data_IF_374889809729
#
_entry.id   IF_374889809729
#
_cell.length_a   1.000
_cell.length_b   1.000
_cell.length_c   1.000
_cell.angle_alpha   90.00
_cell.angle_beta   90.00
_cell.angle_gamma   90.00
#
_symmetry.space_group_name_H-M   'P 1'
#
loop_
_entity.id
_entity.type
_entity.pdbx_description
1 polymer ?
2 polymer ?
3 polymer ?
4 non-polymer ?
5 non-polymer ?
6 non-polymer ?
7 non-polymer ?
8 water ?
#
loop_
_entity_poly.entity_id
_entity_poly.type
_entity_poly.pdbx_seq_one_letter_code
_entity_poly.pdbx_strand_id
2 'polydeoxyribonucleotide' '(DC)(DT)(DG)(DC)(DC)(DT)(DC)(DA)(DG)(DG)(DC)(DA)(DC)' ?
3 'polydeoxyribonucleotide' '(DG)(DT)(DG)(DC)(DC)(DT)(DG)(DA)(DG)(DG)(DC)(DA)(DG)' ?
#
# COMPACT_ATOMS: atom_id res chain seq x y z
N UNK A 2 25.20 1.56 13.99
CA UNK A 2 25.10 1.98 15.44
C UNK A 2 23.69 2.45 15.86
N UNK A 3 23.31 2.15 17.10
CA UNK A 3 22.07 2.55 17.81
C UNK A 3 21.80 4.06 17.64
N UNK A 4 20.53 4.42 17.48
CA UNK A 4 20.12 5.83 17.61
C UNK A 4 20.44 6.32 19.04
N UNK A 5 21.11 7.44 19.12
CA UNK A 5 21.38 8.07 20.44
C UNK A 5 20.07 8.09 21.22
N UNK A 6 19.97 7.48 22.43
CA UNK A 6 18.76 7.48 23.22
C UNK A 6 18.17 8.86 23.53
N UNK A 7 19.03 9.89 23.58
CA UNK A 7 18.59 11.29 23.81
C UNK A 7 17.75 11.79 22.61
N UNK A 8 17.86 11.18 21.43
CA UNK A 8 17.10 11.59 20.24
C UNK A 8 15.92 10.65 19.97
N UNK A 9 15.64 9.74 20.90
CA UNK A 9 14.52 8.78 20.76
C UNK A 9 13.42 9.23 21.70
N UNK A 10 12.23 9.49 21.20
CA UNK A 10 11.13 9.94 22.06
C UNK A 10 10.53 8.75 22.80
N UNK A 11 10.17 7.68 22.09
CA UNK A 11 9.62 6.44 22.71
C UNK A 11 9.77 5.30 21.69
N UNK A 12 9.32 4.10 22.07
CA UNK A 12 9.23 2.91 21.20
C UNK A 12 7.78 2.44 21.13
N UNK A 13 7.32 2.01 19.97
CA UNK A 13 5.87 1.85 19.71
C UNK A 13 5.71 0.48 19.06
N UNK A 14 4.82 -0.38 19.60
CA UNK A 14 4.59 -1.70 19.02
C UNK A 14 3.81 -1.52 17.72
N UNK A 15 4.24 -2.23 16.69
CA UNK A 15 3.62 -2.20 15.36
C UNK A 15 2.14 -2.57 15.46
N UNK A 16 1.28 -1.88 14.71
CA UNK A 16 -0.18 -2.13 14.62
C UNK A 16 -0.48 -3.32 13.71
N UNK A 17 0.43 -3.73 12.84
CA UNK A 17 0.12 -4.75 11.79
C UNK A 17 0.93 -6.03 11.98
N UNK A 18 1.64 -6.18 13.10
CA UNK A 18 2.42 -7.40 13.41
C UNK A 18 1.54 -8.50 13.99
N UNK A 19 1.64 -9.72 13.52
CA UNK A 19 1.00 -10.89 14.16
C UNK A 19 2.01 -11.57 15.08
N UNK A 20 1.58 -11.97 16.28
CA UNK A 20 2.37 -12.84 17.18
C UNK A 20 3.77 -12.25 17.39
N UNK A 21 3.87 -10.97 17.74
CA UNK A 21 5.14 -10.35 18.22
C UNK A 21 6.22 -10.49 17.15
N UNK A 22 5.86 -10.47 15.87
CA UNK A 22 6.81 -10.70 14.74
C UNK A 22 7.85 -9.55 14.66
N UNK A 23 7.60 -8.36 15.19
CA UNK A 23 8.57 -7.21 15.10
C UNK A 23 8.88 -6.64 16.49
N UNK A 24 10.12 -6.17 16.67
CA UNK A 24 10.50 -5.32 17.84
C UNK A 24 9.73 -4.03 17.76
N UNK A 25 9.53 -3.39 18.91
CA UNK A 25 8.92 -2.06 18.97
C UNK A 25 9.72 -1.17 18.02
N UNK A 26 9.04 -0.32 17.29
CA UNK A 26 9.66 0.70 16.43
C UNK A 26 10.10 1.86 17.31
N UNK A 27 11.33 2.32 17.13
CA UNK A 27 11.79 3.57 17.79
C UNK A 27 11.15 4.77 17.10
N UNK A 28 10.62 5.67 17.89
CA UNK A 28 10.11 6.93 17.35
C UNK A 28 11.05 8.04 17.79
N UNK A 29 11.78 8.63 16.85
CA UNK A 29 12.74 9.73 17.12
C UNK A 29 11.98 11.00 17.45
N UNK A 30 12.68 11.91 18.13
CA UNK A 30 12.19 13.29 18.31
C UNK A 30 11.96 13.96 16.93
N UNK A 31 12.81 13.74 15.94
CA UNK A 31 12.65 14.25 14.56
C UNK A 31 11.27 13.81 14.02
N UNK A 32 10.92 12.53 14.19
CA UNK A 32 9.60 12.01 13.72
C UNK A 32 8.46 12.72 14.43
N UNK A 33 8.54 12.86 15.76
CA UNK A 33 7.50 13.59 16.51
C UNK A 33 7.38 15.02 15.98
N UNK A 34 8.48 15.68 15.68
CA UNK A 34 8.44 17.08 15.21
C UNK A 34 7.79 17.14 13.79
N UNK A 35 8.05 16.16 12.95
CA UNK A 35 7.34 16.01 11.66
C UNK A 35 5.82 15.91 11.87
N UNK A 36 5.36 15.10 12.81
CA UNK A 36 3.91 14.96 13.04
C UNK A 36 3.31 16.28 13.57
N UNK A 37 4.04 17.06 14.37
CA UNK A 37 3.46 18.26 15.06
C UNK A 37 3.52 19.49 14.14
N UNK A 38 4.29 19.40 13.07
CA UNK A 38 4.57 20.53 12.15
C UNK A 38 3.67 20.43 10.91
N UNK A 39 3.49 21.51 10.13
CA UNK A 39 2.78 21.42 8.86
C UNK A 39 3.44 20.35 8.01
N UNK A 40 2.68 19.61 7.17
CA UNK A 40 1.27 19.87 6.93
C UNK A 40 0.24 19.21 7.84
N UNK A 41 0.59 18.22 8.66
CA UNK A 41 -0.46 17.60 9.50
C UNK A 41 -0.77 18.37 10.80
N UNK A 42 0.22 18.92 11.51
CA UNK A 42 -0.01 19.62 12.81
C UNK A 42 -0.95 18.78 13.69
N UNK A 43 -0.55 17.55 14.02
CA UNK A 43 -1.35 16.71 14.92
C UNK A 43 -1.42 17.37 16.29
N UNK A 44 -2.51 17.13 17.00
CA UNK A 44 -2.70 17.61 18.39
C UNK A 44 -2.34 16.48 19.35
N UNK A 45 -2.46 16.71 20.65
CA UNK A 45 -1.99 15.75 21.68
C UNK A 45 -2.77 14.46 21.51
N UNK A 46 -4.04 14.56 21.25
CA UNK A 46 -4.90 13.37 21.24
C UNK A 46 -4.53 12.47 20.04
N UNK A 47 -4.34 13.03 18.86
CA UNK A 47 -3.95 12.27 17.64
C UNK A 47 -2.54 11.71 17.78
N UNK A 48 -1.62 12.52 18.33
CA UNK A 48 -0.23 12.04 18.53
C UNK A 48 -0.19 10.91 19.55
N UNK A 49 -1.00 11.00 20.61
CA UNK A 49 -1.16 9.89 21.58
C UNK A 49 -1.58 8.59 20.90
N UNK A 50 -2.48 8.64 19.93
CA UNK A 50 -2.88 7.40 19.24
C UNK A 50 -1.75 6.90 18.35
N UNK A 51 -1.05 7.79 17.68
CA UNK A 51 0.10 7.40 16.84
C UNK A 51 1.12 6.69 17.73
N UNK A 52 1.36 7.24 18.93
CA UNK A 52 2.33 6.66 19.90
C UNK A 52 1.67 5.54 20.67
N UNK A 53 0.42 5.21 20.42
CA UNK A 53 -0.27 4.09 21.11
C UNK A 53 -0.14 4.23 22.64
N UNK A 54 -0.48 5.40 23.19
CA UNK A 54 -0.46 5.64 24.67
C UNK A 54 -1.87 5.43 25.27
N UNK A 55 -1.94 4.89 26.46
CA UNK A 55 -3.17 4.76 27.29
C UNK A 55 -3.85 6.12 27.39
N UNK A 56 -5.19 6.18 27.27
CA UNK A 56 -5.96 7.43 27.44
C UNK A 56 -6.25 7.59 28.94
N UNK A 57 -5.27 7.95 29.73
CA UNK A 57 -5.42 8.00 31.21
C UNK A 57 -5.81 9.43 31.57
N UNK A 58 -6.18 9.68 32.82
CA UNK A 58 -6.58 11.04 33.29
C UNK A 58 -5.41 12.01 33.07
N UNK A 59 -5.61 13.18 32.49
CA UNK A 59 -4.49 14.11 32.19
C UNK A 59 -3.44 13.46 31.26
N UNK A 60 -3.86 12.54 30.38
CA UNK A 60 -2.92 11.90 29.44
C UNK A 60 -2.31 12.94 28.50
N UNK A 61 -3.14 13.87 28.03
CA UNK A 61 -2.79 15.00 27.15
C UNK A 61 -1.74 15.89 27.80
N UNK A 62 -1.95 16.23 29.07
CA UNK A 62 -1.04 17.12 29.86
C UNK A 62 0.31 16.44 30.01
N UNK A 63 0.28 15.20 30.38
CA UNK A 63 1.52 14.42 30.58
C UNK A 63 2.27 14.28 29.23
N UNK A 64 1.58 14.15 28.07
CA UNK A 64 2.28 14.05 26.77
C UNK A 64 2.88 15.42 26.45
N UNK A 65 2.13 16.49 26.64
CA UNK A 65 2.58 17.88 26.34
C UNK A 65 3.75 18.26 27.25
N UNK A 66 3.83 17.74 28.47
CA UNK A 66 4.99 17.96 29.37
C UNK A 66 6.21 17.21 28.84
N UNK A 67 6.03 15.95 28.47
CA UNK A 67 7.11 15.17 27.83
C UNK A 67 7.65 15.96 26.63
N UNK A 68 6.76 16.52 25.78
CA UNK A 68 7.21 17.26 24.58
C UNK A 68 7.97 18.53 25.02
N UNK A 69 7.50 19.23 26.04
CA UNK A 69 8.18 20.47 26.51
C UNK A 69 9.61 20.16 26.94
N UNK A 70 9.82 19.08 27.67
CA UNK A 70 11.19 18.67 28.12
C UNK A 70 12.16 18.59 26.93
N UNK A 71 11.73 18.14 25.74
CA UNK A 71 12.62 17.96 24.56
C UNK A 71 12.59 19.19 23.66
N UNK A 72 11.87 20.25 24.06
CA UNK A 72 11.86 21.55 23.36
C UNK A 72 10.78 21.71 22.31
N UNK A 73 9.82 20.79 22.22
CA UNK A 73 8.67 20.90 21.26
C UNK A 73 7.48 21.48 22.05
N UNK A 74 6.80 22.43 21.45
CA UNK A 74 5.69 23.17 22.09
C UNK A 74 4.42 22.72 21.38
N UNK A 75 3.53 22.05 22.10
CA UNK A 75 2.24 21.58 21.57
C UNK A 75 1.14 22.25 22.40
N UNK A 76 0.50 23.34 21.89
CA UNK A 76 -0.57 24.02 22.62
C UNK A 76 -1.72 23.06 22.93
N UNK A 77 -2.27 23.19 24.13
CA UNK A 77 -3.40 22.37 24.63
C UNK A 77 -4.60 22.57 23.72
N UNK A 78 -4.77 23.75 23.10
CA UNK A 78 -5.99 24.09 22.35
C UNK A 78 -5.91 23.77 20.87
N UNK A 79 -4.80 23.19 20.41
CA UNK A 79 -4.57 22.96 18.96
C UNK A 79 -5.76 22.17 18.37
N UNK A 80 -6.24 22.61 17.21
CA UNK A 80 -7.43 22.01 16.54
C UNK A 80 -7.11 20.56 16.14
N UNK A 81 -8.14 19.69 16.20
CA UNK A 81 -8.08 18.27 15.80
C UNK A 81 -8.21 18.16 14.27
N UNK A 82 -7.12 17.75 13.59
CA UNK A 82 -7.08 17.48 12.13
C UNK A 82 -8.20 16.49 11.76
N UNK A 83 -9.04 16.86 10.79
CA UNK A 83 -10.12 16.01 10.25
C UNK A 83 -9.66 15.26 8.98
N UNK A 84 -8.61 15.71 8.24
CA UNK A 84 -8.06 14.99 7.06
C UNK A 84 -7.06 13.93 7.52
N UNK A 85 -7.44 13.08 8.45
CA UNK A 85 -6.60 11.94 8.88
C UNK A 85 -7.00 10.75 8.00
N UNK A 86 -6.05 9.92 7.65
CA UNK A 86 -6.32 8.65 6.91
C UNK A 86 -5.82 7.51 7.77
N UNK A 87 -5.99 6.29 7.26
CA UNK A 87 -5.47 5.11 7.96
C UNK A 87 -3.94 5.22 8.06
N UNK A 88 -3.28 5.86 7.08
CA UNK A 88 -1.80 6.02 7.06
C UNK A 88 -1.36 6.91 8.24
N UNK A 89 -2.19 7.82 8.69
CA UNK A 89 -1.87 8.77 9.78
C UNK A 89 -1.59 7.99 11.06
N UNK A 90 -2.15 6.78 11.21
CA UNK A 90 -1.96 5.97 12.43
C UNK A 90 -0.53 5.44 12.52
N UNK A 91 0.23 5.37 11.41
CA UNK A 91 1.48 4.62 11.40
C UNK A 91 2.65 5.41 11.99
N UNK A 92 3.54 4.74 12.71
CA UNK A 92 4.90 5.30 12.98
C UNK A 92 5.73 5.03 11.71
N UNK A 93 6.71 5.89 11.46
CA UNK A 93 7.48 5.87 10.19
C UNK A 93 8.10 4.49 9.97
N UNK A 94 8.70 3.87 10.98
CA UNK A 94 9.28 2.53 10.80
C UNK A 94 8.25 1.53 10.29
N UNK A 95 7.01 1.59 10.76
CA UNK A 95 5.99 0.60 10.32
C UNK A 95 5.52 0.97 8.89
N UNK A 96 5.43 2.25 8.61
CA UNK A 96 4.96 2.73 7.29
C UNK A 96 5.92 2.22 6.24
N UNK A 97 7.21 2.36 6.52
CA UNK A 97 8.23 1.92 5.55
C UNK A 97 8.22 0.40 5.48
N UNK A 98 8.08 -0.28 6.62
CA UNK A 98 8.00 -1.76 6.61
C UNK A 98 6.79 -2.21 5.78
N UNK A 99 5.66 -1.53 5.93
CA UNK A 99 4.45 -1.88 5.16
C UNK A 99 4.70 -1.71 3.65
N UNK A 100 5.36 -0.64 3.27
CA UNK A 100 5.72 -0.42 1.85
C UNK A 100 6.67 -1.50 1.33
N UNK A 101 7.65 -1.90 2.15
CA UNK A 101 8.60 -2.99 1.82
C UNK A 101 7.85 -4.32 1.61
N UNK A 102 6.89 -4.65 2.46
CA UNK A 102 6.13 -5.89 2.33
C UNK A 102 5.23 -5.81 1.09
N UNK A 103 4.68 -4.62 0.78
CA UNK A 103 3.90 -4.41 -0.47
C UNK A 103 4.79 -4.69 -1.68
N UNK A 104 5.99 -4.13 -1.68
CA UNK A 104 7.05 -4.40 -2.67
C UNK A 104 7.32 -5.88 -2.82
N UNK A 105 7.45 -6.57 -1.70
CA UNK A 105 7.70 -8.02 -1.66
C UNK A 105 6.56 -8.81 -2.34
N UNK A 106 5.29 -8.53 -2.00
CA UNK A 106 4.14 -9.26 -2.59
C UNK A 106 3.99 -8.86 -4.06
N UNK A 107 4.25 -7.63 -4.44
CA UNK A 107 4.20 -7.21 -5.86
C UNK A 107 5.30 -7.92 -6.67
N UNK A 108 6.44 -8.24 -6.06
CA UNK A 108 7.56 -8.93 -6.74
C UNK A 108 7.31 -10.44 -6.77
N UNK A 109 6.82 -11.04 -5.70
CA UNK A 109 6.77 -12.50 -5.54
C UNK A 109 5.36 -13.07 -5.76
N UNK A 110 4.28 -12.31 -5.58
CA UNK A 110 2.94 -12.97 -5.61
C UNK A 110 2.11 -12.37 -6.75
N UNK A 111 2.40 -11.18 -7.26
CA UNK A 111 1.58 -10.59 -8.33
C UNK A 111 1.70 -11.45 -9.58
N UNK A 112 0.61 -11.92 -10.25
CA UNK A 112 0.79 -12.88 -11.34
C UNK A 112 1.13 -12.17 -12.66
N UNK A 113 2.34 -11.60 -12.77
CA UNK A 113 2.72 -10.75 -13.92
C UNK A 113 2.63 -11.54 -15.25
N UNK A 114 3.00 -12.80 -15.23
CA UNK A 114 3.04 -13.65 -16.45
C UNK A 114 1.60 -13.93 -16.91
N UNK A 115 0.70 -14.33 -16.02
CA UNK A 115 -0.71 -14.57 -16.39
C UNK A 115 -1.35 -13.27 -16.89
N UNK A 116 -1.09 -12.15 -16.25
CA UNK A 116 -1.64 -10.84 -16.70
C UNK A 116 -1.10 -10.53 -18.13
N UNK A 117 0.20 -10.70 -18.36
CA UNK A 117 0.83 -10.45 -19.67
C UNK A 117 0.17 -11.32 -20.76
N UNK A 118 -0.06 -12.58 -20.47
CA UNK A 118 -0.66 -13.52 -21.44
C UNK A 118 -2.07 -13.07 -21.73
N UNK A 119 -2.83 -12.71 -20.70
CA UNK A 119 -4.20 -12.24 -20.92
C UNK A 119 -4.20 -10.95 -21.74
N UNK A 120 -3.43 -9.95 -21.35
CA UNK A 120 -3.55 -8.68 -22.07
C UNK A 120 -2.94 -8.81 -23.48
N UNK A 121 -1.88 -9.56 -23.68
CA UNK A 121 -1.33 -9.82 -25.05
C UNK A 121 -2.46 -10.44 -25.92
N UNK A 122 -3.30 -11.33 -25.36
CA UNK A 122 -4.37 -12.02 -26.11
C UNK A 122 -5.48 -11.04 -26.48
N UNK A 123 -5.71 -10.00 -25.69
CA UNK A 123 -6.71 -8.97 -26.06
C UNK A 123 -6.20 -8.16 -27.26
N UNK A 124 -4.90 -8.05 -27.50
CA UNK A 124 -4.35 -7.27 -28.66
C UNK A 124 -3.44 -8.17 -29.47
N UNK A 125 -4.00 -9.22 -30.06
CA UNK A 125 -3.23 -10.30 -30.66
C UNK A 125 -3.34 -10.33 -32.20
N UNK A 126 -4.04 -9.38 -32.84
CA UNK A 126 -4.01 -9.23 -34.32
C UNK A 126 -2.56 -9.05 -34.78
N UNK A 127 -2.12 -9.79 -35.83
CA UNK A 127 -0.81 -9.54 -36.44
C UNK A 127 -0.51 -8.06 -36.74
N UNK A 128 -1.53 -7.33 -37.17
CA UNK A 128 -1.33 -5.95 -37.67
C UNK A 128 -1.14 -4.98 -36.50
N UNK A 129 -1.21 -5.41 -35.23
CA UNK A 129 -0.95 -4.44 -34.12
C UNK A 129 0.27 -4.86 -33.28
N UNK A 130 1.00 -5.90 -33.67
CA UNK A 130 2.07 -6.45 -32.79
C UNK A 130 3.26 -5.50 -32.77
N UNK A 131 3.59 -4.82 -33.87
CA UNK A 131 4.75 -3.90 -33.83
C UNK A 131 4.39 -2.71 -32.93
N UNK A 132 3.20 -2.13 -33.10
CA UNK A 132 2.76 -0.97 -32.28
C UNK A 132 2.74 -1.41 -30.80
N UNK A 133 2.18 -2.57 -30.48
CA UNK A 133 2.02 -3.01 -29.05
C UNK A 133 3.42 -3.09 -28.45
N UNK A 134 4.37 -3.73 -29.16
CA UNK A 134 5.76 -3.86 -28.65
C UNK A 134 6.34 -2.48 -28.36
N UNK A 135 6.21 -1.52 -29.26
CA UNK A 135 6.78 -0.16 -29.04
C UNK A 135 6.06 0.50 -27.86
N UNK A 136 4.75 0.27 -27.70
CA UNK A 136 4.00 0.93 -26.59
C UNK A 136 4.49 0.34 -25.26
N UNK A 137 4.73 -0.97 -25.20
CA UNK A 137 5.24 -1.67 -23.99
C UNK A 137 6.63 -1.15 -23.68
N UNK A 138 7.52 -1.06 -24.67
CA UNK A 138 8.88 -0.48 -24.47
C UNK A 138 8.83 0.98 -23.97
N UNK A 139 8.02 1.84 -24.57
CA UNK A 139 7.91 3.24 -24.11
C UNK A 139 7.38 3.26 -22.66
N UNK A 140 6.43 2.38 -22.30
CA UNK A 140 5.80 2.38 -20.97
C UNK A 140 6.88 2.04 -19.95
N UNK A 141 7.70 1.03 -20.26
CA UNK A 141 8.86 0.62 -19.40
C UNK A 141 9.77 1.81 -19.18
N UNK A 142 10.09 2.54 -20.24
CA UNK A 142 11.06 3.64 -20.09
C UNK A 142 10.48 4.77 -19.27
N UNK A 143 9.24 5.16 -19.54
CA UNK A 143 8.61 6.30 -18.83
C UNK A 143 8.42 5.92 -17.35
N UNK A 144 7.95 4.69 -17.07
CA UNK A 144 7.79 4.20 -15.66
C UNK A 144 9.13 4.20 -14.94
N UNK A 145 10.22 3.77 -15.59
CA UNK A 145 11.54 3.72 -14.92
C UNK A 145 12.01 5.13 -14.60
N UNK A 146 11.86 6.08 -15.51
CA UNK A 146 12.27 7.48 -15.25
C UNK A 146 11.47 8.00 -14.03
N UNK A 147 10.18 7.68 -13.97
CA UNK A 147 9.29 8.13 -12.86
C UNK A 147 9.78 7.54 -11.51
N UNK A 148 10.02 6.23 -11.44
CA UNK A 148 10.48 5.55 -10.19
C UNK A 148 11.91 5.98 -9.85
N UNK A 149 12.78 6.23 -10.84
CA UNK A 149 14.14 6.78 -10.62
C UNK A 149 14.07 8.14 -9.95
N UNK A 150 13.14 9.00 -10.33
CA UNK A 150 12.97 10.29 -9.62
C UNK A 150 12.54 10.00 -8.16
N UNK A 151 11.56 9.12 -7.94
CA UNK A 151 11.06 8.90 -6.57
C UNK A 151 12.21 8.32 -5.72
N UNK A 152 13.11 7.51 -6.29
CA UNK A 152 14.24 6.88 -5.60
C UNK A 152 15.30 7.93 -5.23
N UNK A 153 15.25 9.13 -5.79
CA UNK A 153 16.20 10.20 -5.45
C UNK A 153 15.67 11.07 -4.32
N UNK A 154 14.43 10.80 -3.86
CA UNK A 154 13.83 11.51 -2.68
C UNK A 154 14.81 11.38 -1.51
N UNK A 155 15.19 12.46 -0.84
CA UNK A 155 16.00 12.39 0.40
C UNK A 155 15.25 13.06 1.54
N UNK A 156 13.94 12.85 1.64
CA UNK A 156 13.10 13.29 2.77
C UNK A 156 13.70 12.76 4.07
N UNK A 157 13.84 13.56 5.12
CA UNK A 157 14.13 13.03 6.45
C UNK A 157 13.17 11.90 6.88
N UNK A 158 13.69 10.84 7.42
CA UNK A 158 12.94 9.67 7.98
C UNK A 158 13.79 9.10 9.11
N UNK A 159 13.16 8.48 10.12
CA UNK A 159 13.88 8.04 11.34
C UNK A 159 14.76 9.17 11.85
N UNK A 160 16.00 8.85 12.18
CA UNK A 160 16.96 9.82 12.70
C UNK A 160 17.86 10.31 11.56
N UNK A 161 17.55 10.04 10.30
CA UNK A 161 18.45 10.53 9.24
C UNK A 161 17.90 11.77 8.51
N UNK A 162 18.81 12.67 8.20
CA UNK A 162 18.61 13.92 7.46
C UNK A 162 19.67 13.94 6.38
N UNK A 163 19.59 13.08 5.35
CA UNK A 163 20.63 13.03 4.33
C UNK A 163 20.67 14.32 3.50
N UNK A 164 21.81 14.58 2.84
CA UNK A 164 21.98 15.77 1.95
C UNK A 164 21.10 15.55 0.72
N UNK A 165 20.28 16.53 0.30
CA UNK A 165 19.44 16.33 -0.88
C UNK A 165 20.29 16.19 -2.16
N UNK A 166 19.85 15.36 -3.10
CA UNK A 166 20.50 15.25 -4.43
C UNK A 166 19.62 15.89 -5.50
N UNK A 167 18.32 16.10 -5.23
CA UNK A 167 17.39 16.89 -6.07
C UNK A 167 17.41 18.36 -5.66
N UNK A 168 17.06 19.23 -6.61
CA UNK A 168 16.81 20.69 -6.43
C UNK A 168 15.66 20.89 -5.43
N UNK A 169 15.74 21.97 -4.63
CA UNK A 169 14.85 22.18 -3.50
C UNK A 169 13.36 22.21 -3.82
N UNK A 170 12.96 22.69 -5.01
CA UNK A 170 11.55 22.74 -5.41
C UNK A 170 10.94 21.33 -5.47
N UNK A 171 11.48 20.44 -6.29
CA UNK A 171 10.89 19.07 -6.45
C UNK A 171 11.08 18.32 -5.11
N UNK A 172 12.20 18.50 -4.39
CA UNK A 172 12.44 17.85 -3.07
C UNK A 172 11.35 18.22 -2.07
N UNK A 173 10.98 19.50 -1.97
CA UNK A 173 9.91 19.94 -1.06
C UNK A 173 8.58 19.27 -1.46
N UNK A 174 8.31 19.08 -2.74
CA UNK A 174 7.06 18.41 -3.19
C UNK A 174 7.10 16.93 -2.77
N UNK A 175 8.21 16.24 -2.97
CA UNK A 175 8.30 14.82 -2.56
C UNK A 175 8.21 14.72 -1.04
N UNK A 176 8.79 15.67 -0.33
CA UNK A 176 8.77 15.68 1.16
C UNK A 176 7.33 15.83 1.63
N UNK A 177 6.57 16.69 0.98
CA UNK A 177 5.12 16.83 1.30
C UNK A 177 4.45 15.44 1.26
N UNK A 178 4.68 14.67 0.22
CA UNK A 178 4.04 13.32 0.08
C UNK A 178 4.57 12.38 1.18
N UNK A 179 5.86 12.47 1.55
CA UNK A 179 6.48 11.71 2.65
C UNK A 179 5.74 12.05 3.97
N UNK A 180 5.50 13.32 4.25
CA UNK A 180 4.95 13.76 5.54
C UNK A 180 3.48 13.34 5.67
N UNK A 181 2.66 13.44 4.63
CA UNK A 181 1.22 13.07 4.81
C UNK A 181 1.09 11.54 4.88
N UNK A 182 2.01 10.78 4.33
CA UNK A 182 1.92 9.29 4.27
C UNK A 182 2.83 8.65 5.35
N UNK A 183 3.59 9.43 6.10
CA UNK A 183 4.51 8.92 7.17
C UNK A 183 5.57 8.04 6.55
N UNK A 184 5.97 8.33 5.31
CA UNK A 184 7.03 7.61 4.62
C UNK A 184 6.56 6.45 3.77
N UNK A 185 5.29 6.08 3.83
CA UNK A 185 4.72 4.97 3.03
C UNK A 185 4.69 5.32 1.54
N UNK A 186 4.44 6.58 1.20
CA UNK A 186 3.84 6.98 -0.09
C UNK A 186 4.72 6.64 -1.30
N UNK A 187 5.89 7.26 -1.38
CA UNK A 187 6.80 7.09 -2.54
C UNK A 187 7.26 5.65 -2.70
N UNK A 188 7.68 4.96 -1.62
CA UNK A 188 8.02 3.55 -1.71
C UNK A 188 6.86 2.64 -2.12
N UNK A 189 5.64 2.92 -1.64
CA UNK A 189 4.47 2.10 -2.01
C UNK A 189 4.16 2.33 -3.50
N UNK A 190 4.28 3.56 -3.97
CA UNK A 190 4.08 3.81 -5.42
C UNK A 190 5.13 3.01 -6.20
N UNK A 191 6.42 3.08 -5.83
CA UNK A 191 7.51 2.27 -6.50
C UNK A 191 7.19 0.77 -6.39
N UNK A 192 6.69 0.29 -5.24
CA UNK A 192 6.31 -1.14 -5.11
C UNK A 192 5.30 -1.48 -6.19
N UNK A 193 4.23 -0.71 -6.33
CA UNK A 193 3.16 -1.05 -7.29
C UNK A 193 3.75 -1.02 -8.72
N UNK A 194 4.59 -0.03 -9.00
CA UNK A 194 5.14 0.10 -10.37
C UNK A 194 6.06 -1.10 -10.67
N UNK A 195 6.57 -1.83 -9.67
CA UNK A 195 7.32 -3.08 -9.96
C UNK A 195 6.37 -4.13 -10.52
N UNK A 196 5.13 -4.20 -10.05
CA UNK A 196 4.15 -5.17 -10.55
C UNK A 196 3.88 -4.83 -12.02
N UNK A 197 3.70 -3.55 -12.32
CA UNK A 197 3.43 -3.06 -13.70
C UNK A 197 4.68 -3.43 -14.55
N UNK A 198 5.88 -3.11 -14.05
CA UNK A 198 7.14 -3.33 -14.80
C UNK A 198 7.27 -4.84 -15.08
N UNK A 199 6.92 -5.71 -14.12
CA UNK A 199 7.02 -7.17 -14.29
C UNK A 199 6.03 -7.59 -15.39
N UNK A 200 4.83 -7.01 -15.40
CA UNK A 200 3.82 -7.30 -16.45
C UNK A 200 4.41 -6.93 -17.83
N UNK A 201 5.01 -5.75 -17.93
CA UNK A 201 5.57 -5.25 -19.20
C UNK A 201 6.70 -6.17 -19.67
N UNK A 202 7.62 -6.56 -18.78
CA UNK A 202 8.68 -7.54 -19.07
C UNK A 202 8.05 -8.85 -19.53
N UNK A 203 7.06 -9.38 -18.83
CA UNK A 203 6.52 -10.70 -19.19
C UNK A 203 5.78 -10.57 -20.54
N UNK A 204 5.19 -9.40 -20.84
CA UNK A 204 4.37 -9.19 -22.04
C UNK A 204 5.33 -9.17 -23.22
N UNK A 205 6.46 -8.47 -23.08
CA UNK A 205 7.47 -8.42 -24.18
C UNK A 205 8.10 -9.81 -24.40
N UNK A 206 8.39 -10.51 -23.31
CA UNK A 206 8.93 -11.88 -23.37
C UNK A 206 7.94 -12.83 -24.04
N UNK A 207 6.63 -12.77 -23.76
CA UNK A 207 5.68 -13.73 -24.35
C UNK A 207 5.52 -13.42 -25.86
N UNK A 208 5.62 -12.15 -26.26
CA UNK A 208 5.63 -11.79 -27.71
C UNK A 208 6.88 -12.36 -28.39
N UNK A 209 8.05 -12.14 -27.82
CA UNK A 209 9.35 -12.67 -28.30
C UNK A 209 9.29 -14.18 -28.45
N UNK A 210 8.65 -14.88 -27.52
CA UNK A 210 8.68 -16.35 -27.47
C UNK A 210 7.37 -16.92 -27.98
N UNK A 211 6.60 -16.17 -28.75
CA UNK A 211 5.27 -16.64 -29.18
C UNK A 211 5.40 -17.96 -29.93
N UNK A 212 6.43 -18.09 -30.80
CA UNK A 212 6.53 -19.32 -31.63
C UNK A 212 6.73 -20.53 -30.73
N UNK A 213 7.68 -20.46 -29.80
CA UNK A 213 8.04 -21.64 -28.97
C UNK A 213 6.90 -21.94 -28.00
N UNK A 214 6.13 -20.94 -27.59
CA UNK A 214 4.94 -21.09 -26.71
C UNK A 214 3.84 -21.91 -27.42
N UNK A 215 3.50 -21.61 -28.67
CA UNK A 215 2.57 -22.43 -29.51
C UNK A 215 3.24 -23.73 -30.03
N UNK A 216 4.56 -23.89 -29.88
CA UNK A 216 5.46 -25.05 -30.22
C UNK A 216 5.57 -25.18 -31.75
N UNK B 4 -25.19 -7.56 6.37
CA UNK B 4 -24.77 -9.04 6.35
C UNK B 4 -25.64 -9.80 7.35
N UNK B 5 -26.27 -10.87 6.93
CA UNK B 5 -27.05 -11.80 7.77
C UNK B 5 -26.21 -12.17 8.99
N UNK B 6 -26.68 -11.93 10.24
CA UNK B 6 -25.91 -12.26 11.44
C UNK B 6 -25.42 -13.73 11.50
N UNK B 7 -26.14 -14.68 10.89
CA UNK B 7 -25.75 -16.11 10.76
C UNK B 7 -24.41 -16.27 10.03
N UNK B 8 -24.06 -15.32 9.15
CA UNK B 8 -22.84 -15.35 8.31
C UNK B 8 -21.70 -14.58 9.00
N UNK B 9 -21.94 -13.89 10.11
CA UNK B 9 -20.90 -13.05 10.78
C UNK B 9 -20.24 -13.88 11.86
N UNK B 10 -18.94 -14.13 11.73
CA UNK B 10 -18.19 -14.87 12.75
C UNK B 10 -17.93 -13.90 13.91
N UNK B 11 -17.48 -12.69 13.65
CA UNK B 11 -17.18 -11.76 14.77
C UNK B 11 -16.95 -10.41 14.12
N UNK B 12 -16.80 -9.41 14.95
CA UNK B 12 -16.55 -8.01 14.57
C UNK B 12 -15.20 -7.66 15.15
N UNK B 13 -14.39 -6.91 14.43
CA UNK B 13 -12.97 -6.66 14.79
C UNK B 13 -12.70 -5.17 14.63
N UNK B 14 -12.19 -4.48 15.66
CA UNK B 14 -11.81 -3.09 15.52
C UNK B 14 -10.62 -2.99 14.56
N UNK B 15 -10.62 -1.95 13.75
CA UNK B 15 -9.55 -1.65 12.80
C UNK B 15 -8.24 -1.45 13.54
N UNK B 16 -7.17 -1.93 12.94
CA UNK B 16 -5.79 -1.76 13.43
C UNK B 16 -5.25 -0.35 13.15
N UNK B 17 -5.80 0.39 12.20
CA UNK B 17 -5.15 1.61 11.66
C UNK B 17 -6.02 2.84 11.93
N UNK B 18 -7.05 2.72 12.76
CA UNK B 18 -7.94 3.86 13.17
C UNK B 18 -7.32 4.68 14.30
N UNK B 19 -7.46 6.00 14.27
CA UNK B 19 -7.10 6.94 15.34
C UNK B 19 -8.40 7.44 15.99
N UNK B 20 -8.47 7.43 17.32
CA UNK B 20 -9.56 8.05 18.12
C UNK B 20 -10.93 7.55 17.65
N UNK B 21 -11.14 6.23 17.59
CA UNK B 21 -12.50 5.64 17.38
C UNK B 21 -13.14 6.21 16.11
N UNK B 22 -12.32 6.48 15.09
CA UNK B 22 -12.72 7.03 13.75
C UNK B 22 -13.59 6.01 12.97
N UNK B 23 -13.42 4.70 13.14
CA UNK B 23 -14.18 3.67 12.35
C UNK B 23 -14.99 2.74 13.27
N UNK B 24 -16.18 2.30 12.85
CA UNK B 24 -16.91 1.18 13.50
C UNK B 24 -16.12 -0.13 13.27
N UNK B 25 -16.37 -1.13 14.10
CA UNK B 25 -15.68 -2.43 14.02
C UNK B 25 -15.95 -3.03 12.63
N UNK B 26 -15.05 -3.82 12.06
CA UNK B 26 -15.31 -4.49 10.77
C UNK B 26 -15.96 -5.84 11.04
N UNK B 27 -16.99 -6.16 10.28
CA UNK B 27 -17.56 -7.53 10.30
C UNK B 27 -16.60 -8.47 9.57
N UNK B 28 -16.36 -9.61 10.20
CA UNK B 28 -15.62 -10.72 9.61
C UNK B 28 -16.63 -11.87 9.46
N UNK B 29 -16.88 -12.26 8.20
CA UNK B 29 -17.81 -13.33 7.82
C UNK B 29 -17.14 -14.68 7.90
N UNK B 30 -17.97 -15.69 7.98
CA UNK B 30 -17.59 -17.11 7.86
C UNK B 30 -16.80 -17.30 6.56
N UNK B 31 -17.22 -16.69 5.46
CA UNK B 31 -16.57 -16.88 4.14
C UNK B 31 -15.15 -16.31 4.22
N UNK B 32 -14.95 -15.18 4.91
CA UNK B 32 -13.59 -14.61 5.07
C UNK B 32 -12.73 -15.57 5.91
N UNK B 33 -13.23 -16.07 7.03
CA UNK B 33 -12.49 -17.02 7.87
C UNK B 33 -12.15 -18.26 7.04
N UNK B 34 -13.08 -18.77 6.26
CA UNK B 34 -12.76 -19.95 5.42
C UNK B 34 -11.61 -19.61 4.46
N UNK B 35 -11.56 -18.40 3.93
CA UNK B 35 -10.45 -18.05 2.99
C UNK B 35 -9.15 -18.10 3.78
N UNK B 36 -9.11 -17.56 5.02
CA UNK B 36 -7.86 -17.54 5.83
C UNK B 36 -7.40 -18.98 6.15
N UNK B 37 -8.32 -19.91 6.31
CA UNK B 37 -8.02 -21.28 6.77
C UNK B 37 -7.63 -22.18 5.58
N UNK B 38 -7.83 -21.74 4.36
CA UNK B 38 -7.67 -22.57 3.15
C UNK B 38 -6.41 -22.11 2.40
N UNK B 39 -5.91 -22.92 1.45
CA UNK B 39 -4.74 -22.52 0.66
C UNK B 39 -5.04 -21.20 -0.01
N UNK B 40 -4.05 -20.31 -0.23
CA UNK B 40 -2.63 -20.61 -0.02
C UNK B 40 -2.09 -20.33 1.38
N UNK B 41 -2.82 -19.64 2.22
CA UNK B 41 -2.27 -19.26 3.56
C UNK B 41 -2.34 -20.39 4.59
N UNK B 42 -3.49 -21.06 4.69
CA UNK B 42 -3.79 -22.04 5.78
C UNK B 42 -3.29 -21.51 7.13
N UNK B 43 -3.83 -20.39 7.59
CA UNK B 43 -3.56 -19.89 8.95
C UNK B 43 -3.98 -20.94 9.97
N UNK B 44 -3.29 -20.96 11.09
CA UNK B 44 -3.62 -21.84 12.23
C UNK B 44 -4.32 -21.01 13.31
N UNK B 45 -4.67 -21.64 14.44
CA UNK B 45 -5.50 -20.99 15.49
C UNK B 45 -4.80 -19.71 15.93
N UNK B 46 -3.52 -19.78 16.20
CA UNK B 46 -2.73 -18.68 16.77
C UNK B 46 -2.71 -17.48 15.80
N UNK B 47 -2.42 -17.72 14.51
CA UNK B 47 -2.39 -16.59 13.52
C UNK B 47 -3.82 -16.07 13.31
N UNK B 48 -4.80 -16.94 13.18
CA UNK B 48 -6.19 -16.46 12.96
C UNK B 48 -6.65 -15.67 14.19
N UNK B 49 -6.33 -16.14 15.38
CA UNK B 49 -6.62 -15.41 16.63
C UNK B 49 -6.09 -14.00 16.55
N UNK B 50 -4.91 -13.82 15.95
CA UNK B 50 -4.28 -12.49 15.85
C UNK B 50 -4.99 -11.65 14.80
N UNK B 51 -5.42 -12.26 13.70
CA UNK B 51 -6.18 -11.53 12.64
C UNK B 51 -7.53 -11.04 13.24
N UNK B 52 -8.15 -11.86 14.07
CA UNK B 52 -9.44 -11.56 14.76
C UNK B 52 -9.22 -10.74 16.02
N UNK B 53 -8.00 -10.32 16.35
CA UNK B 53 -7.68 -9.48 17.55
C UNK B 53 -8.34 -10.05 18.82
N UNK B 54 -8.10 -11.33 19.10
CA UNK B 54 -8.59 -12.06 20.29
C UNK B 54 -7.47 -12.20 21.32
N UNK B 55 -7.83 -12.11 22.59
CA UNK B 55 -6.96 -12.30 23.77
C UNK B 55 -6.20 -13.63 23.61
N UNK B 56 -4.92 -13.61 23.96
CA UNK B 56 -4.05 -14.81 24.04
C UNK B 56 -4.25 -15.41 25.44
N UNK B 57 -5.19 -16.31 25.57
CA UNK B 57 -5.59 -16.92 26.86
C UNK B 57 -5.12 -18.36 26.90
N UNK B 58 -5.15 -18.96 28.09
CA UNK B 58 -4.76 -20.38 28.23
C UNK B 58 -5.70 -21.21 27.35
N UNK B 59 -5.19 -22.12 26.54
CA UNK B 59 -6.11 -22.83 25.59
C UNK B 59 -7.09 -21.86 24.86
N UNK B 60 -6.62 -20.70 24.40
CA UNK B 60 -7.46 -19.83 23.55
C UNK B 60 -7.61 -20.42 22.14
N UNK B 61 -6.60 -21.14 21.69
CA UNK B 61 -6.57 -21.95 20.47
C UNK B 61 -7.73 -22.91 20.43
N UNK B 62 -7.98 -23.56 21.56
CA UNK B 62 -9.00 -24.63 21.69
C UNK B 62 -10.37 -23.98 21.58
N UNK B 63 -10.57 -22.85 22.22
CA UNK B 63 -11.85 -22.11 22.16
C UNK B 63 -12.12 -21.69 20.72
N UNK B 64 -11.14 -21.09 20.06
CA UNK B 64 -11.35 -20.64 18.66
C UNK B 64 -11.64 -21.87 17.78
N UNK B 65 -10.94 -22.98 17.99
CA UNK B 65 -11.14 -24.18 17.12
C UNK B 65 -12.56 -24.72 17.34
N UNK B 66 -13.07 -24.65 18.57
CA UNK B 66 -14.44 -25.14 18.90
C UNK B 66 -15.48 -24.17 18.32
N UNK B 67 -15.23 -22.87 18.37
CA UNK B 67 -16.09 -21.86 17.74
C UNK B 67 -16.13 -22.12 16.22
N UNK B 68 -15.01 -22.48 15.58
CA UNK B 68 -14.97 -22.71 14.12
C UNK B 68 -15.77 -23.99 13.81
N UNK B 69 -15.58 -25.03 14.61
CA UNK B 69 -16.24 -26.34 14.36
C UNK B 69 -17.77 -26.17 14.42
N UNK B 70 -18.27 -25.24 15.25
CA UNK B 70 -19.73 -25.05 15.40
C UNK B 70 -20.34 -24.45 14.12
N UNK B 71 -19.58 -23.61 13.41
CA UNK B 71 -20.04 -22.93 12.16
C UNK B 71 -19.58 -23.72 10.96
N UNK B 72 -19.08 -24.94 11.15
CA UNK B 72 -18.74 -25.88 10.07
C UNK B 72 -17.36 -25.68 9.42
N UNK B 73 -16.40 -25.01 10.08
CA UNK B 73 -14.99 -24.98 9.60
C UNK B 73 -14.11 -25.86 10.49
N UNK B 74 -13.30 -26.72 9.89
CA UNK B 74 -12.41 -27.66 10.62
C UNK B 74 -11.00 -27.06 10.66
N UNK B 75 -10.50 -26.76 11.85
CA UNK B 75 -9.13 -26.24 12.04
C UNK B 75 -8.42 -27.19 13.00
N UNK B 76 -7.53 -28.08 12.51
CA UNK B 76 -6.83 -29.03 13.41
C UNK B 76 -5.92 -28.31 14.40
N UNK B 77 -5.77 -28.90 15.59
CA UNK B 77 -4.89 -28.43 16.70
C UNK B 77 -3.42 -28.41 16.24
N UNK B 78 -3.04 -29.34 15.39
CA UNK B 78 -1.63 -29.53 15.01
C UNK B 78 -1.23 -28.74 13.77
N UNK B 79 -2.04 -27.80 13.30
CA UNK B 79 -1.69 -27.13 12.02
C UNK B 79 -0.48 -26.21 12.26
N UNK B 80 0.55 -26.33 11.44
CA UNK B 80 1.77 -25.49 11.54
C UNK B 80 1.43 -24.04 11.19
N UNK B 81 2.29 -23.13 11.60
CA UNK B 81 2.21 -21.71 11.20
C UNK B 81 2.43 -21.58 9.68
N UNK B 82 1.77 -20.61 9.07
CA UNK B 82 1.86 -20.35 7.63
C UNK B 82 3.32 -20.02 7.26
N UNK B 83 3.69 -20.45 6.07
CA UNK B 83 5.00 -20.25 5.44
C UNK B 83 5.20 -18.77 5.05
N UNK B 84 4.17 -18.02 4.68
CA UNK B 84 4.39 -16.65 4.12
C UNK B 84 3.47 -15.67 4.86
N UNK B 85 4.02 -14.87 5.77
CA UNK B 85 3.31 -13.91 6.66
C UNK B 85 3.96 -12.55 6.42
N UNK B 86 3.17 -11.55 6.05
CA UNK B 86 3.58 -10.14 5.91
C UNK B 86 2.71 -9.30 6.84
N UNK B 87 2.92 -7.99 6.84
CA UNK B 87 2.06 -7.08 7.61
C UNK B 87 0.64 -7.17 7.01
N UNK B 88 0.50 -7.48 5.71
CA UNK B 88 -0.87 -7.52 5.14
C UNK B 88 -1.64 -8.69 5.73
N UNK B 89 -0.98 -9.72 6.22
CA UNK B 89 -1.63 -10.93 6.76
C UNK B 89 -2.42 -10.57 8.02
N UNK B 90 -2.11 -9.47 8.68
CA UNK B 90 -2.83 -9.08 9.91
C UNK B 90 -4.21 -8.51 9.61
N UNK B 91 -4.50 -8.14 8.35
CA UNK B 91 -5.68 -7.30 8.05
C UNK B 91 -6.95 -8.16 7.89
N UNK B 92 -8.05 -7.64 8.41
CA UNK B 92 -9.39 -8.16 8.00
C UNK B 92 -9.67 -7.55 6.62
N UNK B 93 -10.45 -8.26 5.79
CA UNK B 93 -10.69 -7.86 4.37
C UNK B 93 -11.28 -6.46 4.30
N UNK B 94 -12.16 -6.09 5.21
CA UNK B 94 -12.78 -4.77 5.17
C UNK B 94 -11.75 -3.65 5.31
N UNK B 95 -10.75 -3.86 6.19
CA UNK B 95 -9.76 -2.82 6.53
C UNK B 95 -8.70 -2.81 5.41
N UNK B 96 -8.45 -3.97 4.82
CA UNK B 96 -7.52 -4.10 3.68
C UNK B 96 -8.05 -3.26 2.54
N UNK B 97 -9.32 -3.42 2.21
CA UNK B 97 -9.96 -2.67 1.09
C UNK B 97 -10.04 -1.19 1.46
N UNK B 98 -10.41 -0.88 2.69
CA UNK B 98 -10.44 0.52 3.14
C UNK B 98 -9.03 1.15 3.00
N UNK B 99 -7.97 0.42 3.39
CA UNK B 99 -6.59 0.95 3.35
C UNK B 99 -6.19 1.22 1.87
N UNK B 100 -6.57 0.35 0.95
CA UNK B 100 -6.27 0.54 -0.48
C UNK B 100 -6.97 1.82 -0.97
N UNK B 101 -8.25 1.98 -0.63
CA UNK B 101 -9.02 3.20 -1.01
C UNK B 101 -8.36 4.44 -0.43
N UNK B 102 -7.88 4.38 0.81
CA UNK B 102 -7.17 5.52 1.43
C UNK B 102 -5.87 5.81 0.67
N UNK B 103 -5.12 4.78 0.28
CA UNK B 103 -3.91 4.94 -0.55
C UNK B 103 -4.29 5.65 -1.86
N UNK B 104 -5.36 5.21 -2.51
CA UNK B 104 -5.90 5.84 -3.73
C UNK B 104 -6.28 7.30 -3.50
N UNK B 105 -6.94 7.60 -2.38
CA UNK B 105 -7.23 9.00 -1.99
C UNK B 105 -5.95 9.83 -1.81
N UNK B 106 -4.89 9.34 -1.16
CA UNK B 106 -3.70 10.20 -0.96
C UNK B 106 -2.94 10.32 -2.29
N UNK B 107 -2.95 9.29 -3.12
CA UNK B 107 -2.31 9.42 -4.45
C UNK B 107 -3.02 10.51 -5.25
N UNK B 108 -4.35 10.52 -5.22
CA UNK B 108 -5.16 11.51 -5.98
C UNK B 108 -5.00 12.91 -5.38
N UNK B 109 -4.92 13.08 -4.06
CA UNK B 109 -5.04 14.42 -3.46
C UNK B 109 -3.70 14.94 -2.94
N UNK B 110 -2.64 14.14 -2.81
CA UNK B 110 -1.40 14.66 -2.18
C UNK B 110 -0.18 14.40 -3.05
N UNK B 111 -0.23 13.46 -3.96
CA UNK B 111 0.94 13.16 -4.81
C UNK B 111 1.21 14.38 -5.67
N UNK B 112 2.45 14.91 -5.74
CA UNK B 112 2.68 16.16 -6.51
C UNK B 112 2.85 15.94 -8.04
N UNK B 113 1.78 15.54 -8.70
CA UNK B 113 1.83 15.09 -10.11
C UNK B 113 2.34 16.26 -10.99
N UNK B 114 1.93 17.47 -10.68
CA UNK B 114 2.25 18.64 -11.54
C UNK B 114 3.72 18.98 -11.37
N UNK B 115 4.24 18.96 -10.14
CA UNK B 115 5.67 19.31 -9.90
C UNK B 115 6.53 18.19 -10.51
N UNK B 116 6.09 16.95 -10.41
CA UNK B 116 6.86 15.83 -10.98
C UNK B 116 6.87 15.99 -12.53
N UNK B 117 5.73 16.28 -13.14
CA UNK B 117 5.62 16.48 -14.61
C UNK B 117 6.58 17.62 -15.07
N UNK B 118 6.53 18.75 -14.39
CA UNK B 118 7.36 19.95 -14.76
C UNK B 118 8.82 19.55 -14.69
N UNK B 119 9.19 18.84 -13.64
CA UNK B 119 10.59 18.41 -13.44
C UNK B 119 11.02 17.38 -14.51
N UNK B 120 10.24 16.35 -14.75
CA UNK B 120 10.66 15.32 -15.73
C UNK B 120 10.60 15.90 -17.17
N UNK B 121 9.65 16.76 -17.52
CA UNK B 121 9.61 17.40 -18.88
C UNK B 121 10.91 18.19 -19.09
N UNK B 122 11.39 18.85 -18.03
CA UNK B 122 12.55 19.76 -18.09
C UNK B 122 13.81 18.92 -18.28
N UNK B 123 13.80 17.62 -17.98
CA UNK B 123 14.96 16.77 -18.33
C UNK B 123 14.93 16.43 -19.83
N UNK B 124 13.87 16.73 -20.58
CA UNK B 124 13.82 16.48 -22.05
C UNK B 124 13.41 17.77 -22.76
N UNK B 125 14.30 18.73 -22.86
CA UNK B 125 13.95 20.06 -23.41
C UNK B 125 14.53 20.26 -24.84
N UNK B 126 15.19 19.26 -25.43
CA UNK B 126 15.55 19.23 -26.88
C UNK B 126 14.27 19.43 -27.69
N UNK B 127 14.16 20.53 -28.48
CA UNK B 127 12.98 20.77 -29.31
C UNK B 127 12.62 19.59 -30.23
N UNK B 128 13.62 18.83 -30.68
CA UNK B 128 13.46 17.71 -31.65
C UNK B 128 13.00 16.41 -31.01
N UNK B 129 12.85 16.32 -29.68
CA UNK B 129 12.41 15.05 -29.03
C UNK B 129 11.02 15.22 -28.40
N UNK B 130 10.33 16.34 -28.62
CA UNK B 130 9.06 16.63 -27.93
C UNK B 130 7.96 15.73 -28.49
N UNK B 131 7.97 15.46 -29.80
CA UNK B 131 6.94 14.61 -30.43
C UNK B 131 7.16 13.21 -29.90
N UNK B 132 8.42 12.75 -29.85
CA UNK B 132 8.78 11.42 -29.30
C UNK B 132 8.29 11.33 -27.83
N UNK B 133 8.57 12.34 -27.01
CA UNK B 133 8.24 12.27 -25.56
C UNK B 133 6.72 12.22 -25.43
N UNK B 134 6.00 13.06 -26.19
CA UNK B 134 4.53 13.08 -26.18
C UNK B 134 3.99 11.70 -26.50
N UNK B 135 4.45 11.05 -27.55
CA UNK B 135 3.95 9.70 -27.89
C UNK B 135 4.30 8.67 -26.80
N UNK B 136 5.47 8.79 -26.18
CA UNK B 136 5.86 7.85 -25.11
C UNK B 136 4.89 8.01 -23.93
N UNK B 137 4.49 9.24 -23.60
CA UNK B 137 3.57 9.54 -22.49
C UNK B 137 2.18 9.02 -22.83
N UNK B 138 1.68 9.27 -24.05
CA UNK B 138 0.37 8.75 -24.47
C UNK B 138 0.41 7.23 -24.41
N UNK B 139 1.45 6.59 -24.96
CA UNK B 139 1.54 5.13 -24.95
C UNK B 139 1.46 4.61 -23.49
N UNK B 140 2.13 5.28 -22.56
CA UNK B 140 2.18 4.83 -21.15
C UNK B 140 0.77 4.93 -20.57
N UNK B 141 0.05 6.04 -20.83
CA UNK B 141 -1.33 6.25 -20.29
C UNK B 141 -2.23 5.14 -20.78
N UNK B 142 -2.12 4.76 -22.05
CA UNK B 142 -3.00 3.70 -22.61
C UNK B 142 -2.66 2.30 -22.06
N UNK B 143 -1.38 1.92 -22.03
CA UNK B 143 -0.94 0.61 -21.48
C UNK B 143 -1.32 0.53 -20.00
N UNK B 144 -1.09 1.57 -19.21
CA UNK B 144 -1.45 1.52 -17.76
C UNK B 144 -2.95 1.39 -17.57
N UNK B 145 -3.73 2.08 -18.41
CA UNK B 145 -5.20 2.02 -18.33
C UNK B 145 -5.69 0.61 -18.68
N UNK B 146 -5.15 -0.06 -19.69
CA UNK B 146 -5.58 -1.46 -19.99
C UNK B 146 -5.24 -2.34 -18.79
N UNK B 147 -4.06 -2.14 -18.20
CA UNK B 147 -3.58 -2.92 -17.03
C UNK B 147 -4.56 -2.75 -15.84
N UNK B 148 -4.84 -1.51 -15.45
CA UNK B 148 -5.78 -1.27 -14.31
C UNK B 148 -7.22 -1.64 -14.69
N UNK B 149 -7.63 -1.52 -15.96
CA UNK B 149 -8.98 -2.05 -16.35
C UNK B 149 -9.05 -3.56 -16.13
N UNK B 150 -7.99 -4.32 -16.44
CA UNK B 150 -8.01 -5.76 -16.11
C UNK B 150 -8.17 -5.95 -14.58
N UNK B 151 -7.38 -5.27 -13.78
CA UNK B 151 -7.44 -5.48 -12.29
C UNK B 151 -8.84 -5.12 -11.79
N UNK B 152 -9.51 -4.11 -12.39
CA UNK B 152 -10.87 -3.71 -11.98
C UNK B 152 -11.90 -4.79 -12.35
N UNK B 153 -11.61 -5.75 -13.21
CA UNK B 153 -12.58 -6.81 -13.59
C UNK B 153 -12.41 -8.04 -12.67
N UNK B 154 -11.48 -7.97 -11.73
CA UNK B 154 -11.33 -9.00 -10.65
C UNK B 154 -12.68 -9.15 -9.94
N UNK B 155 -13.21 -10.37 -9.84
CA UNK B 155 -14.44 -10.67 -9.07
C UNK B 155 -14.13 -11.72 -7.99
N UNK B 156 -12.91 -11.70 -7.45
CA UNK B 156 -12.51 -12.51 -6.27
C UNK B 156 -13.52 -12.27 -5.14
N UNK B 157 -14.02 -13.35 -4.52
CA UNK B 157 -14.81 -13.22 -3.30
C UNK B 157 -14.10 -12.41 -2.20
N UNK B 158 -14.83 -11.46 -1.60
CA UNK B 158 -14.43 -10.70 -0.40
C UNK B 158 -15.68 -10.49 0.46
N UNK B 159 -15.47 -10.31 1.74
CA UNK B 159 -16.56 -10.31 2.72
C UNK B 159 -17.53 -11.44 2.45
N UNK B 160 -18.83 -11.11 2.46
CA UNK B 160 -19.89 -12.10 2.19
C UNK B 160 -20.19 -12.13 0.68
N UNK B 161 -19.47 -11.41 -0.20
CA UNK B 161 -19.80 -11.32 -1.65
C UNK B 161 -19.13 -12.44 -2.44
N UNK B 162 -19.86 -12.99 -3.40
CA UNK B 162 -19.35 -14.04 -4.28
C UNK B 162 -19.98 -13.74 -5.64
N UNK B 163 -19.60 -12.63 -6.28
CA UNK B 163 -20.16 -12.27 -7.58
C UNK B 163 -19.74 -13.27 -8.66
N UNK B 164 -20.55 -13.38 -9.71
CA UNK B 164 -20.24 -14.20 -10.91
C UNK B 164 -19.01 -13.60 -11.59
N UNK B 165 -18.00 -14.37 -11.94
CA UNK B 165 -16.83 -13.81 -12.60
C UNK B 165 -17.16 -13.30 -14.01
N UNK B 166 -16.56 -12.19 -14.41
CA UNK B 166 -16.65 -11.67 -15.80
C UNK B 166 -15.42 -12.10 -16.59
N UNK B 167 -14.31 -12.45 -15.94
CA UNK B 167 -13.09 -12.92 -16.62
C UNK B 167 -13.15 -14.44 -16.71
N UNK B 168 -12.36 -15.00 -17.61
CA UNK B 168 -12.19 -16.46 -17.76
C UNK B 168 -11.47 -17.01 -16.53
N UNK B 169 -11.71 -18.30 -16.24
CA UNK B 169 -11.29 -18.93 -14.99
C UNK B 169 -9.78 -18.94 -14.75
N UNK B 170 -8.93 -19.05 -15.79
CA UNK B 170 -7.47 -19.04 -15.71
C UNK B 170 -6.97 -17.72 -15.06
N UNK B 171 -7.19 -16.60 -15.70
CA UNK B 171 -6.73 -15.28 -15.20
C UNK B 171 -7.46 -15.01 -13.87
N UNK B 172 -8.71 -15.43 -13.69
CA UNK B 172 -9.42 -15.12 -12.43
C UNK B 172 -8.75 -15.87 -11.28
N UNK B 173 -8.33 -17.15 -11.45
CA UNK B 173 -7.64 -17.88 -10.36
C UNK B 173 -6.31 -17.19 -10.01
N UNK B 174 -5.55 -16.68 -10.98
CA UNK B 174 -4.28 -15.96 -10.70
C UNK B 174 -4.59 -14.65 -9.95
N UNK B 175 -5.58 -13.86 -10.35
CA UNK B 175 -5.94 -12.62 -9.61
C UNK B 175 -6.46 -12.99 -8.18
N UNK B 176 -7.21 -14.06 -8.03
CA UNK B 176 -7.70 -14.56 -6.72
C UNK B 176 -6.51 -14.90 -5.82
N UNK B 177 -5.47 -15.53 -6.35
CA UNK B 177 -4.24 -15.82 -5.58
C UNK B 177 -3.70 -14.51 -4.96
N UNK B 178 -3.60 -13.45 -5.73
CA UNK B 178 -3.05 -12.16 -5.23
C UNK B 178 -4.00 -11.56 -4.19
N UNK B 179 -5.31 -11.76 -4.37
CA UNK B 179 -6.35 -11.30 -3.42
C UNK B 179 -6.16 -12.02 -2.05
N UNK B 180 -6.01 -13.33 -2.07
CA UNK B 180 -5.93 -14.18 -0.87
C UNK B 180 -4.68 -13.83 -0.07
N UNK B 181 -3.49 -13.67 -0.69
CA UNK B 181 -2.27 -13.40 0.12
C UNK B 181 -2.34 -11.97 0.65
N UNK B 182 -3.08 -11.05 0.01
CA UNK B 182 -3.07 -9.61 0.39
C UNK B 182 -4.34 -9.26 1.19
N UNK B 183 -5.26 -10.21 1.35
CA UNK B 183 -6.55 -10.06 2.08
C UNK B 183 -7.36 -8.98 1.39
N UNK B 184 -7.18 -8.83 0.09
CA UNK B 184 -7.96 -7.89 -0.70
C UNK B 184 -7.25 -6.59 -0.96
N UNK B 185 -6.11 -6.34 -0.34
CA UNK B 185 -5.43 -5.03 -0.52
C UNK B 185 -4.81 -4.92 -1.91
N UNK B 186 -4.28 -6.01 -2.47
CA UNK B 186 -3.23 -6.01 -3.51
C UNK B 186 -3.64 -5.26 -4.77
N UNK B 187 -4.64 -5.78 -5.49
CA UNK B 187 -5.06 -5.21 -6.79
C UNK B 187 -5.53 -3.76 -6.65
N UNK B 188 -6.42 -3.43 -5.70
CA UNK B 188 -6.81 -2.03 -5.56
C UNK B 188 -5.66 -1.12 -5.17
N UNK B 189 -4.66 -1.62 -4.42
CA UNK B 189 -3.47 -0.81 -4.03
C UNK B 189 -2.59 -0.55 -5.27
N UNK B 190 -2.42 -1.56 -6.12
CA UNK B 190 -1.69 -1.37 -7.41
C UNK B 190 -2.43 -0.27 -8.22
N UNK B 191 -3.75 -0.39 -8.33
CA UNK B 191 -4.59 0.63 -9.04
C UNK B 191 -4.41 2.02 -8.41
N UNK B 192 -4.42 2.11 -7.09
CA UNK B 192 -4.24 3.38 -6.36
C UNK B 192 -2.89 3.98 -6.79
N UNK B 193 -1.81 3.19 -6.85
CA UNK B 193 -0.49 3.78 -7.12
C UNK B 193 -0.44 4.24 -8.59
N UNK B 194 -1.05 3.50 -9.51
CA UNK B 194 -1.05 3.87 -10.94
C UNK B 194 -1.82 5.19 -11.12
N UNK B 195 -2.70 5.60 -10.17
CA UNK B 195 -3.37 6.91 -10.22
C UNK B 195 -2.32 8.01 -10.14
N UNK B 196 -1.33 7.88 -9.26
CA UNK B 196 -0.22 8.85 -9.14
C UNK B 196 0.49 8.93 -10.50
N UNK B 197 0.79 7.78 -11.11
CA UNK B 197 1.49 7.72 -12.41
C UNK B 197 0.60 8.39 -13.48
N UNK B 198 -0.68 8.05 -13.52
CA UNK B 198 -1.62 8.58 -14.56
C UNK B 198 -1.72 10.11 -14.39
N UNK B 199 -1.75 10.64 -13.16
CA UNK B 199 -1.88 12.10 -12.94
C UNK B 199 -0.58 12.78 -13.39
N UNK B 200 0.57 12.18 -13.16
CA UNK B 200 1.86 12.71 -13.68
C UNK B 200 1.76 12.78 -15.22
N UNK B 201 1.35 11.71 -15.87
CA UNK B 201 1.33 11.63 -17.36
C UNK B 201 0.36 12.67 -17.89
N UNK B 202 -0.79 12.81 -17.24
CA UNK B 202 -1.77 13.87 -17.62
C UNK B 202 -1.11 15.24 -17.51
N UNK B 203 -0.51 15.57 -16.36
CA UNK B 203 0.10 16.89 -16.12
C UNK B 203 1.26 17.08 -17.10
N UNK B 204 2.02 16.03 -17.43
CA UNK B 204 3.18 16.21 -18.34
C UNK B 204 2.65 16.53 -19.75
N UNK B 205 1.59 15.88 -20.22
CA UNK B 205 1.05 16.16 -21.57
C UNK B 205 0.49 17.59 -21.60
N UNK B 206 -0.27 17.95 -20.57
CA UNK B 206 -0.84 19.31 -20.43
C UNK B 206 0.26 20.38 -20.45
N UNK B 207 1.40 20.18 -19.79
CA UNK B 207 2.46 21.18 -19.67
C UNK B 207 3.12 21.30 -21.04
N UNK B 208 3.19 20.19 -21.79
CA UNK B 208 3.89 20.13 -23.11
C UNK B 208 3.05 20.92 -24.10
N UNK B 209 1.72 20.72 -24.06
CA UNK B 209 0.69 21.37 -24.92
C UNK B 209 0.66 22.88 -24.63
N UNK B 210 0.69 23.30 -23.36
CA UNK B 210 0.86 24.73 -22.98
C UNK B 210 2.09 25.29 -23.73
N UNK B 211 3.28 24.68 -23.55
CA UNK B 211 4.57 25.17 -24.13
C UNK B 211 4.52 25.20 -25.66
N UNK B 212 3.50 24.61 -26.28
CA UNK B 212 3.40 24.46 -27.74
C UNK B 212 2.85 25.76 -28.34
#
# INVERSE_FOLDING_TARGET
GGVVNPNEVFCSVPGRLSLLSSTSKYKVTVAEVQRRLSPPECLNASLLGGVLRRAKSKNGGRSLREKLDKIGLNLPAGRRKAANVTLLTSLVEGEAVHLARDFGYVCETEFPAKAVAEFLNRQHSDPNEQVTRKNMLLATKQICKEFTDLLAQDRSPLGNSRPNPILEPGIQSCLTHFNLISHGFGSPAVCAAVTALQNYLTEALKAMDKMYLSNNPNS
GGVVNPNEVFCSVPGRLSLLSSTSKYKVTVAEVQRRLSPPECLNASLLGGVLRRAKSKNGGRSLREKLDKIGLNLPAGRRKAANVTLLTSLVEGEAVHLARDFGYVCETEFPAKAVAEFLNRQHSDPNEQVTRKNMLLATKQICKEFTDLLAQDRSPLGNSRPNPILEPGIQSCLTHFNLISHGFGSPAVCAAVTALQNYLTEALKAMDKMYLSNNPNS
#
